data_IF_398001584825
#
_entry.id   IF_398001584825
#
_cell.length_a   1.000
_cell.length_b   1.000
_cell.length_c   1.000
_cell.angle_alpha   90.00
_cell.angle_beta   90.00
_cell.angle_gamma   90.00
#
_symmetry.space_group_name_H-M   'P 1'
#
loop_
_entity.id
_entity.type
_entity.pdbx_description
1 polymer ?
#
# COMPACT_ATOMS: atom_id res chain seq x y z
N UNK A 1 -0.14 5.78 12.26
CA UNK A 1 -0.75 6.45 10.60
C UNK A 1 0.05 5.50 10.12
N UNK A 2 -0.39 5.17 8.84
CA UNK A 2 1.06 4.77 7.61
C UNK A 2 0.56 5.53 6.13
N UNK A 3 1.32 6.13 5.75
CA UNK A 3 1.41 6.65 4.57
C UNK A 3 1.48 6.54 3.39
N UNK A 4 0.98 6.02 2.22
CA UNK A 4 1.51 6.13 1.11
C UNK A 4 2.11 6.94 0.10
N UNK A 5 3.04 7.22 -0.33
CA UNK A 5 3.53 7.60 -1.18
C UNK A 5 2.32 7.88 -2.83
N UNK A 6 1.55 8.42 -3.52
CA UNK A 6 1.44 7.98 -5.03
C UNK A 6 1.95 8.91 -5.86
N UNK A 7 1.51 9.31 -7.17
CA UNK A 7 2.32 10.21 -8.04
C UNK A 7 3.55 9.59 -9.18
N UNK A 8 3.18 10.48 -9.97
CA UNK A 8 4.32 9.66 -11.28
C UNK A 8 5.80 10.29 -11.05
N UNK A 9 6.12 9.23 -12.03
CA UNK A 9 8.11 9.15 -11.86
C UNK A 9 8.58 10.43 -11.99
N UNK A 10 9.72 10.73 -11.06
CA UNK A 10 10.18 12.02 -10.72
C UNK A 10 9.44 13.45 -10.69
N UNK A 11 8.65 12.79 -10.02
CA UNK A 11 7.63 13.96 -9.17
C UNK A 11 8.41 14.15 -7.94
N UNK A 12 9.19 13.76 -7.38
CA UNK A 12 10.13 13.52 -6.12
C UNK A 12 9.91 12.98 -5.41
N UNK A 13 8.74 11.71 -4.87
CA UNK A 13 8.44 10.62 -3.76
C UNK A 13 9.50 10.60 -2.77
N UNK A 14 10.31 10.01 -3.11
CA UNK A 14 11.50 9.72 -2.30
C UNK A 14 11.70 10.58 -1.46
N UNK A 15 12.52 11.75 -2.47
CA UNK A 15 13.21 13.29 -1.57
C UNK A 15 12.04 13.31 -1.01
N UNK A 16 10.64 14.00 -1.52
CA UNK A 16 10.03 14.50 -0.15
C UNK A 16 9.76 13.11 0.87
N UNK A 17 9.97 11.89 1.01
CA UNK A 17 9.80 11.05 2.04
C UNK A 17 11.21 11.78 3.08
N UNK A 18 12.21 11.40 2.12
CA UNK A 18 13.84 11.84 2.65
C UNK A 18 13.52 13.21 3.91
N UNK A 19 12.77 14.09 2.87
CA UNK A 19 12.74 15.10 3.72
C UNK A 19 11.95 15.12 4.86
N UNK A 20 11.04 14.66 4.83
CA UNK A 20 10.05 14.10 5.60
C UNK A 20 10.21 13.53 7.44
N UNK A 21 11.52 12.50 6.73
CA UNK A 21 12.14 11.32 7.38
C UNK A 21 13.22 11.71 8.08
N UNK A 22 14.28 12.20 7.33
CA UNK A 22 15.76 12.11 6.92
C UNK A 22 15.80 10.74 6.79
N UNK A 23 15.05 9.71 6.30
CA UNK A 23 15.42 8.16 5.68
C UNK A 23 15.34 8.15 4.03
N UNK A 24 17.00 8.08 3.54
CA UNK A 24 16.48 7.39 1.68
C UNK A 24 15.63 5.91 1.97
N UNK A 25 14.57 6.03 1.17
CA UNK A 25 14.11 4.65 0.52
C UNK A 25 15.02 4.59 -0.35
N UNK A 26 15.09 4.78 -1.13
CA UNK A 26 16.37 3.50 -2.31
C UNK A 26 17.49 3.23 -1.81
N UNK A 27 17.15 1.92 -1.35
CA UNK A 27 18.42 1.02 -1.05
C UNK A 27 19.09 -0.03 -1.90
N UNK A 28 18.22 0.07 -3.12
CA UNK A 28 19.02 -0.85 -4.36
C UNK A 28 19.70 0.13 -5.42
N UNK A 29 21.07 -0.85 -5.30
CA UNK A 29 22.08 0.10 -6.22
C UNK A 29 21.57 0.28 -7.60
N UNK A 30 20.38 -0.42 -8.28
CA UNK A 30 20.10 0.14 -9.46
C UNK A 30 19.06 1.03 -9.27
N UNK A 31 18.25 1.70 -8.38
CA UNK A 31 17.48 2.70 -8.02
C UNK A 31 18.12 3.42 -7.67
N UNK A 32 19.47 4.08 -7.12
CA UNK A 32 20.57 4.88 -6.64
C UNK A 32 21.21 5.16 -8.62
N UNK A 33 21.60 3.93 -8.97
CA UNK A 33 22.37 4.15 -10.63
C UNK A 33 21.09 4.57 -11.84
N UNK A 34 19.81 4.59 -11.62
CA UNK A 34 18.88 4.88 -12.78
C UNK A 34 17.86 6.49 -11.94
N UNK A 35 17.97 6.36 -10.74
CA UNK A 35 17.16 7.50 -9.74
C UNK A 35 15.77 7.10 -10.00
N UNK A 36 15.40 5.80 -10.39
CA UNK A 36 13.92 6.14 -10.16
C UNK A 36 13.98 4.54 -8.79
N UNK A 37 12.79 4.47 -8.37
CA UNK A 37 12.40 3.78 -7.22
C UNK A 37 11.65 2.38 -8.03
N UNK A 38 12.31 0.98 -7.85
CA UNK A 38 12.12 -0.29 -8.20
C UNK A 38 10.52 -0.78 -6.78
N UNK A 39 11.08 -0.97 -6.19
CA UNK A 39 10.51 -1.82 -5.01
C UNK A 39 9.91 -0.69 -3.96
N UNK A 40 9.32 -0.93 -3.00
CA UNK A 40 8.66 -0.55 -1.86
C UNK A 40 9.74 -0.22 -1.14
N UNK A 41 10.19 1.34 -0.55
CA UNK A 41 10.27 1.94 0.56
C UNK A 41 9.93 1.93 1.60
N UNK A 42 10.67 1.94 2.89
CA UNK A 42 9.78 1.96 3.78
C UNK A 42 10.78 2.95 5.33
N UNK A 43 9.88 4.25 5.57
CA UNK A 43 10.60 5.35 6.22
C UNK A 43 9.83 5.82 7.69
N UNK A 44 10.45 6.03 8.51
CA UNK A 44 9.24 5.83 9.89
C UNK A 44 9.86 7.49 10.55
N UNK A 45 8.77 8.51 10.98
CA UNK A 45 9.15 9.65 11.83
C UNK A 45 8.30 9.17 13.07
N UNK A 46 9.04 9.41 14.06
CA UNK A 46 8.33 9.75 15.46
C UNK A 46 7.49 11.01 16.06
N UNK A 47 6.45 11.09 16.39
CA UNK A 47 5.80 12.69 16.77
C UNK A 47 6.24 12.97 17.97
N UNK A 48 6.15 14.31 17.93
CA UNK A 48 6.56 14.36 19.62
C UNK A 48 5.88 14.03 20.92
N UNK A 49 4.43 13.18 20.70
CA UNK A 49 3.75 12.79 21.16
C UNK A 49 3.86 11.12 21.37
N UNK A 50 4.67 10.92 20.82
CA UNK A 50 5.49 9.22 21.08
C UNK A 50 4.90 8.02 20.11
N UNK A 51 3.62 9.50 18.99
CA UNK A 51 3.30 8.31 18.16
C UNK A 51 4.11 7.92 16.79
N UNK A 52 4.02 7.26 16.17
CA UNK A 52 4.94 6.81 14.78
C UNK A 52 3.85 7.22 13.23
N UNK A 53 4.69 7.91 12.68
CA UNK A 53 4.36 8.16 10.96
C UNK A 53 5.10 7.26 10.25
N UNK A 54 4.51 6.19 10.13
CA UNK A 54 5.47 5.17 8.64
C UNK A 54 5.02 5.53 7.01
N UNK A 55 5.86 5.58 6.72
CA UNK A 55 5.80 5.85 4.70
C UNK A 55 6.30 4.91 4.33
N UNK A 56 4.66 4.34 2.84
CA UNK A 56 5.68 3.83 2.13
C UNK A 56 5.79 4.63 1.01
N UNK A 57 7.08 4.42 0.59
CA UNK A 57 7.41 5.07 -0.87
C UNK A 57 7.12 3.83 -1.91
N UNK A 58 6.46 4.26 -2.47
CA UNK A 58 5.77 3.66 -3.48
C UNK A 58 6.57 3.79 -5.15
N UNK A 59 6.96 3.29 -5.63
CA UNK A 59 7.59 2.85 -7.40
C UNK A 59 6.34 3.83 -8.13
N UNK A 60 7.20 4.81 -8.84
CA UNK A 60 5.46 5.81 -9.79
C UNK A 60 5.51 5.05 -11.43
N UNK A 61 6.71 4.56 -11.42
CA UNK A 61 6.45 3.71 -13.07
C UNK A 61 5.79 2.95 -13.22
N UNK A 62 4.80 2.56 -14.14
CA UNK A 62 3.65 1.40 -14.56
C UNK A 62 4.09 -0.22 -14.24
N UNK A 63 5.62 -0.22 -15.11
CA UNK A 63 5.98 -1.58 -14.73
C UNK A 63 5.76 -2.41 -13.78
N UNK A 64 5.76 -1.05 -12.53
CA UNK A 64 6.21 -1.48 -10.81
C UNK A 64 4.39 -1.64 -10.17
N UNK A 65 3.72 -1.53 -11.05
CA UNK A 65 2.20 -1.20 -10.11
C UNK A 65 2.09 -2.51 -9.14
N UNK A 66 2.46 -3.85 -9.40
CA UNK A 66 2.70 -4.74 -9.06
C UNK A 66 2.93 -4.20 -7.39
N UNK A 67 4.16 -4.03 -7.04
CA UNK A 67 4.91 -3.33 -6.41
C UNK A 67 3.88 -2.64 -5.41
N UNK A 68 3.80 -1.31 -5.85
CA UNK A 68 2.76 -0.21 -5.85
C UNK A 68 1.57 -0.97 -4.64
N UNK A 69 1.15 -1.74 -5.84
CA UNK A 69 -0.49 -2.38 -4.93
C UNK A 69 0.05 -2.87 -3.79
N UNK A 70 1.18 -3.97 -3.53
CA UNK A 70 1.40 -4.93 -2.47
C UNK A 70 1.59 -4.02 -1.22
N UNK A 71 2.27 -2.52 -1.65
CA UNK A 71 2.32 -1.74 -0.52
C UNK A 71 1.32 -0.58 -0.16
N UNK A 72 0.43 -0.25 -0.82
CA UNK A 72 -0.60 0.40 -0.78
C UNK A 72 -1.79 -0.08 -0.12
N UNK A 73 -1.80 -1.56 0.48
CA UNK A 73 -2.46 -2.24 0.68
C UNK A 73 -2.68 -2.39 2.43
N UNK A 74 -3.34 -1.79 3.17
CA UNK A 74 -3.52 -1.20 4.80
C UNK A 74 -3.07 -0.31 4.94
N UNK A 75 -3.03 0.88 3.71
CA UNK A 75 -2.39 2.49 4.17
C UNK A 75 -3.36 3.02 4.83
N UNK A 76 -3.46 4.03 5.63
CA UNK A 76 -4.44 5.06 5.90
C UNK A 76 -4.58 6.55 5.39
N UNK A 77 -3.42 6.78 4.85
CA UNK A 77 -3.83 8.08 4.29
C UNK A 77 -2.76 7.93 2.42
N UNK A 78 -3.34 8.13 1.11
CA UNK A 78 -2.75 8.23 0.61
C UNK A 78 -1.72 9.76 0.55
N UNK A 79 -0.89 10.35 0.36
CA UNK A 79 -0.17 11.02 0.04
C UNK A 79 0.54 11.39 -1.74
N UNK A 80 -0.44 12.12 -2.21
CA UNK A 80 -0.55 12.42 -3.66
C UNK A 80 0.63 13.42 -3.84
N UNK A 81 1.76 13.04 -4.82
CA UNK A 81 2.43 13.75 -5.33
C UNK A 81 2.94 14.10 -6.44
N UNK A 82 2.75 15.65 -6.76
CA UNK A 82 2.39 16.32 -8.57
C UNK A 82 3.85 17.24 -8.42
N UNK A 83 4.65 17.07 -9.14
CA UNK A 83 5.81 18.29 -9.16
C UNK A 83 4.90 19.40 -9.91
N UNK A 84 5.29 20.94 -9.42
CA UNK A 84 4.91 21.92 -10.18
C UNK A 84 5.27 22.27 -11.84
N UNK A 85 6.60 22.08 -12.08
CA UNK A 85 6.99 21.68 -13.65
C UNK A 85 6.01 21.20 -14.18
N UNK A 86 5.98 19.94 -13.96
CA UNK A 86 5.66 18.79 -15.06
C UNK A 86 3.82 18.97 -14.73
N UNK A 87 3.03 19.26 -13.52
CA UNK A 87 1.38 19.62 -13.55
C UNK A 87 1.36 17.98 -13.54
N UNK A 88 -0.39 17.47 -13.36
CA UNK A 88 -0.73 16.34 -13.85
C UNK A 88 -0.28 15.51 -14.63
N UNK A 89 0.18 14.36 -14.67
CA UNK A 89 0.55 13.30 -15.17
C UNK A 89 -0.51 12.48 -15.31
N UNK A 90 -0.10 11.06 -16.65
CA UNK A 90 -1.23 9.78 -16.39
C UNK A 90 -0.96 9.39 -15.29
N UNK A 91 0.30 8.55 -15.04
CA UNK A 91 0.56 7.62 -13.95
C UNK A 91 -0.21 8.94 -12.45
N UNK A 92 -0.27 10.08 -12.40
CA UNK A 92 -1.10 10.56 -11.38
C UNK A 92 -2.12 10.53 -11.23
N UNK A 93 -3.18 10.41 -12.44
CA UNK A 93 -4.51 9.46 -12.35
C UNK A 93 -4.62 8.54 -12.22
N UNK A 94 -3.71 7.31 -12.73
CA UNK A 94 -3.83 5.71 -12.54
C UNK A 94 -3.63 5.43 -10.43
N UNK A 95 -2.90 6.65 -9.87
CA UNK A 95 -2.36 5.91 -8.90
C UNK A 95 -3.47 6.50 -7.95
N UNK A 96 -4.18 7.89 -8.13
CA UNK A 96 -5.37 8.22 -7.60
C UNK A 96 -6.95 7.14 -8.04
N UNK A 97 -6.69 6.56 -8.72
CA UNK A 97 -7.94 5.84 -9.36
C UNK A 97 -7.26 4.17 -8.42
N UNK A 98 -6.49 4.29 -8.87
CA UNK A 98 -5.90 2.44 -7.09
C UNK A 98 -6.16 3.03 -5.83
N UNK A 99 -6.01 4.05 -5.30
CA UNK A 99 -6.14 4.83 -4.11
C UNK A 99 -7.88 4.63 -3.88
N UNK A 100 -8.51 5.29 -4.89
CA UNK A 100 -9.40 5.05 -4.85
C UNK A 100 -10.19 3.67 -4.71
N UNK A 101 -9.80 2.54 -5.62
CA UNK A 101 -10.46 1.18 -6.13
C UNK A 101 -10.10 0.19 -3.95
N UNK A 102 -9.09 0.62 -3.68
CA UNK A 102 -8.62 0.45 -2.66
C UNK A 102 -9.45 0.99 -1.49
N UNK A 103 -10.19 2.07 -1.44
CA UNK A 103 -10.59 2.46 -0.82
C UNK A 103 -10.30 3.61 0.21
N UNK A 104 -8.97 4.09 0.16
CA UNK A 104 -8.59 4.93 0.50
C UNK A 104 -9.06 5.70 0.47
N UNK A 105 -10.12 6.48 1.20
CA UNK A 105 -10.41 8.03 1.07
C UNK A 105 -9.99 8.94 1.37
N UNK A 106 -8.47 8.77 2.77
CA UNK A 106 -8.03 10.00 3.23
C UNK A 106 -6.95 10.48 2.36
N UNK A 107 -6.98 11.28 1.04
CA UNK A 107 -5.95 12.02 0.79
C UNK A 107 -5.32 13.29 1.29
N UNK A 108 -4.05 13.30 0.86
CA UNK A 108 -3.11 14.52 0.82
C UNK A 108 -2.61 15.06 -0.36
N UNK A 109 -2.18 16.23 -0.44
CA UNK A 109 -1.55 16.57 -1.88
C UNK A 109 -0.27 17.28 -1.71
N UNK A 110 1.09 16.88 -1.72
CA UNK A 110 2.19 17.71 -1.85
C UNK A 110 2.69 18.42 -3.48
N UNK A 111 2.60 19.77 -3.96
CA UNK A 111 2.75 19.99 -4.84
C UNK A 111 4.33 20.49 -4.70
N UNK A 112 5.32 19.27 -5.49
CA UNK A 112 6.65 19.23 -5.18
C UNK A 112 7.56 20.38 -6.01
N UNK A 113 8.34 20.46 -6.57
CA UNK A 113 9.63 21.03 -7.38
C UNK A 113 9.30 22.64 -7.62
N UNK A 114 8.22 23.53 -5.94
CA UNK A 114 7.81 24.52 -6.27
C UNK A 114 8.91 25.64 -6.79
N UNK A 115 10.80 25.57 -6.20
CA UNK A 115 11.55 26.05 -6.70
C UNK A 115 11.31 26.38 -7.84
N UNK A 116 11.15 25.59 -9.09
CA UNK A 116 11.68 25.56 -10.50
C UNK A 116 10.30 26.14 -11.54
N UNK A 117 9.90 26.94 -10.78
CA UNK A 117 8.45 27.81 -11.29
C UNK A 117 8.18 28.48 -10.58
N UNK A 118 7.72 29.42 -12.27
CA UNK A 118 7.04 30.90 -11.55
C UNK A 118 5.58 30.44 -10.45
N UNK A 119 5.33 31.74 -9.71
CA UNK A 119 4.12 31.55 -8.68
C UNK A 119 2.70 31.41 -9.32
N UNK A 120 2.39 31.52 -10.52
CA UNK A 120 1.32 31.76 -11.38
C UNK A 120 1.38 30.12 -12.08
N UNK A 121 2.28 29.45 -12.38
CA UNK A 121 2.41 28.20 -12.27
C UNK A 121 1.64 26.96 -11.19
N UNK A 122 2.34 27.54 -10.27
CA UNK A 122 1.99 26.40 -8.76
C UNK A 122 0.52 26.73 -8.78
N UNK A 123 -0.20 28.04 -9.06
CA UNK A 123 -1.85 28.52 -8.86
C UNK A 123 -2.49 27.83 -9.69
N UNK A 124 -1.96 27.54 -11.30
CA UNK A 124 -2.26 26.62 -12.35
C UNK A 124 -2.51 25.33 -12.20
N UNK A 125 -1.00 24.88 -11.41
CA UNK A 125 -1.21 23.08 -11.22
C UNK A 125 -1.96 23.24 -9.66
N UNK A 126 -1.94 23.85 -8.85
CA UNK A 126 -3.02 23.54 -7.70
C UNK A 126 -4.65 23.60 -8.51
N UNK A 127 -4.87 24.15 -9.50
CA UNK A 127 -6.23 24.51 -9.93
C UNK A 127 -6.33 22.81 -10.70
N UNK A 128 -5.68 22.44 -11.50
CA UNK A 128 -5.46 20.99 -11.96
C UNK A 128 -5.58 20.02 -11.43
N UNK A 129 -4.78 20.07 -10.07
CA UNK A 129 -5.15 18.85 -9.02
C UNK A 129 -6.45 18.57 -8.57
N UNK A 130 -6.90 20.10 -8.02
CA UNK A 130 -8.32 20.74 -8.05
C UNK A 130 -9.18 19.85 -8.95
N UNK A 131 -9.24 19.93 -9.47
CA UNK A 131 -10.26 19.39 -11.01
C UNK A 131 -9.88 17.89 -10.63
N UNK A 132 -9.10 17.50 -11.17
CA UNK A 132 -8.34 16.19 -11.18
C UNK A 132 -9.29 15.13 -9.51
N UNK A 133 -8.82 16.25 -8.77
CA UNK A 133 -9.68 15.20 -7.50
C UNK A 133 -10.93 14.96 -7.15
N UNK A 134 -11.48 16.57 -7.73
CA UNK A 134 -13.11 16.57 -8.12
C UNK A 134 -13.70 15.53 -8.60
N UNK A 135 -13.47 14.94 -9.87
CA UNK A 135 -13.71 14.48 -10.89
C UNK A 135 -13.41 12.90 -10.41
N UNK A 136 -12.69 12.13 -9.30
CA UNK A 136 -12.34 11.11 -8.50
C UNK A 136 -13.56 11.32 -7.42
N UNK A 137 -14.24 11.95 -7.00
CA UNK A 137 -15.17 12.30 -6.05
C UNK A 137 -14.58 12.98 -5.09
N UNK A 138 -13.22 13.59 -4.41
CA UNK A 138 -12.46 13.87 -3.53
C UNK A 138 -12.19 15.40 -3.49
N UNK A 139 -13.83 15.78 -2.54
CA UNK A 139 -13.60 17.70 -2.14
C UNK A 139 -12.86 17.51 -1.05
N UNK A 140 -12.30 18.94 -1.31
CA UNK A 140 -11.37 19.31 0.40
C UNK A 140 -10.13 18.97 0.54
N UNK A 141 -9.86 18.27 -0.27
CA UNK A 141 -8.48 17.90 -0.14
C UNK A 141 -7.17 19.10 -0.02
N UNK A 142 -6.65 19.04 1.06
CA UNK A 142 -5.30 20.06 1.37
C UNK A 142 -4.74 19.71 0.14
N UNK A 143 -3.69 20.98 -0.75
CA UNK A 143 -2.66 20.86 -1.59
C UNK A 143 -1.34 21.83 -0.68
N UNK A 144 -0.23 21.03 -0.57
CA UNK A 144 0.89 21.82 0.46
C UNK A 144 1.83 21.84 -0.45
N UNK A 145 2.26 23.12 -0.98
CA UNK A 145 3.53 23.44 -2.16
C UNK A 145 4.64 23.16 -0.87
N UNK A 146 5.46 22.13 -1.30
CA UNK A 146 7.11 22.06 -1.23
C UNK A 146 8.16 21.98 -2.45
N UNK A 147 9.29 22.74 -1.33
CA UNK A 147 10.25 22.27 -1.93
C UNK A 147 11.79 21.09 -0.98
N UNK A 148 11.55 20.07 -1.57
CA UNK A 148 12.40 18.88 -0.70
C UNK A 148 13.84 19.12 -0.22
N UNK A 149 14.34 19.50 -1.24
CA UNK A 149 16.03 20.12 -1.30
C UNK A 149 16.03 21.27 -0.36
N UNK A 150 15.21 22.35 -0.58
CA UNK A 150 15.15 23.67 0.48
C UNK A 150 14.48 23.56 1.98
N UNK A 151 13.82 22.31 1.55
CA UNK A 151 12.65 21.81 2.88
C UNK A 151 11.79 22.70 3.37
N UNK A 152 11.50 23.85 1.82
CA UNK A 152 10.31 24.84 1.90
C UNK A 152 8.77 24.44 2.04
N UNK A 153 8.00 24.21 2.86
CA UNK A 153 6.87 23.54 2.88
C UNK A 153 6.76 22.71 4.05
N UNK A 154 8.09 21.73 4.08
CA UNK A 154 7.83 20.59 4.81
C UNK A 154 7.15 20.31 6.20
N UNK A 155 7.21 21.32 6.68
CA UNK A 155 7.37 21.51 8.27
C UNK A 155 5.58 21.60 8.40
N UNK A 156 5.12 22.19 7.51
CA UNK A 156 3.76 23.06 7.51
C UNK A 156 2.74 21.50 6.80
N UNK A 157 3.53 20.23 5.89
CA UNK A 157 3.28 19.43 5.34
C UNK A 157 3.43 18.33 6.77
N UNK A 158 4.03 18.04 7.65
CA UNK A 158 4.68 17.62 9.07
C UNK A 158 3.42 17.49 9.91
N UNK A 159 3.07 19.19 10.14
CA UNK A 159 1.90 19.18 11.13
C UNK A 159 0.44 18.37 10.76
N UNK A 160 0.26 18.93 9.53
CA UNK A 160 -0.68 18.44 8.87
C UNK A 160 -0.48 16.91 8.65
N UNK A 161 -0.17 16.11 8.28
CA UNK A 161 -0.10 14.43 8.34
C UNK A 161 0.31 14.21 10.00
N UNK A 162 0.27 15.14 11.02
CA UNK A 162 0.55 14.86 12.35
C UNK A 162 -0.99 15.17 13.14
N UNK A 163 -1.55 16.48 12.65
CA UNK A 163 -2.91 15.97 12.68
C UNK A 163 -3.70 15.26 12.16
N UNK A 164 -3.49 14.78 11.32
CA UNK A 164 -4.53 13.71 10.46
C UNK A 164 -3.90 12.01 11.41
N UNK A 165 -2.95 12.03 12.02
CA UNK A 165 -2.70 10.98 12.60
C UNK A 165 -3.40 10.27 14.02
N UNK A 166 -4.19 11.62 14.41
CA UNK A 166 -4.48 11.86 15.69
C UNK A 166 -5.81 11.21 15.78
N UNK A 167 -6.60 11.47 14.25
CA UNK A 167 -8.00 11.04 13.77
C UNK A 167 -7.74 9.66 13.23
N UNK A 168 -6.79 8.83 12.67
CA UNK A 168 -6.89 7.42 12.37
C UNK A 168 -7.52 6.76 13.48
N UNK A 169 -8.35 5.80 13.45
CA UNK A 169 -8.97 4.94 14.03
C UNK A 169 -7.87 3.75 14.03
N UNK A 170 -7.30 2.94 15.09
CA UNK A 170 -6.89 1.63 14.90
C UNK A 170 -7.65 0.60 14.54
N UNK A 171 -6.50 -0.03 13.64
CA UNK A 171 -7.40 -1.14 13.03
C UNK A 171 -8.19 -2.46 14.00
N UNK A 172 -9.01 -2.82 13.24
CA UNK A 172 -9.90 -3.82 14.28
C UNK A 172 -8.93 -4.57 14.81
N UNK A 173 -8.75 -4.67 16.58
CA UNK A 173 -7.73 -5.95 17.01
C UNK A 173 -8.64 -7.25 17.11
N UNK A 174 -10.39 -6.68 16.66
CA UNK A 174 -11.19 -8.40 17.05
C UNK A 174 -10.81 -9.15 15.89
N UNK A 175 -11.00 -10.16 16.06
CA UNK A 175 -10.88 -11.57 15.17
C UNK A 175 -9.24 -11.74 14.94
N UNK A 176 -9.34 -12.79 14.57
CA UNK A 176 -8.16 -13.51 14.03
C UNK A 176 -6.69 -12.72 13.43
N UNK A 177 -5.84 -12.96 14.01
CA UNK A 177 -4.27 -12.51 13.12
C UNK A 177 -4.56 -12.72 11.78
N UNK A 178 -4.48 -11.74 11.15
CA UNK A 178 -3.85 -12.14 9.35
C UNK A 178 -3.05 -11.10 9.21
N UNK A 179 -1.77 -11.21 8.31
CA UNK A 179 -0.39 -10.53 7.87
C UNK A 179 -0.11 -10.68 6.59
N UNK A 180 -0.19 -9.65 5.56
CA UNK A 180 0.32 -9.78 4.26
C UNK A 180 1.90 -9.52 4.26
N UNK A 181 2.33 -10.36 3.96
CA UNK A 181 4.46 -10.31 3.89
C UNK A 181 4.65 -9.93 2.39
N UNK A 182 5.08 -8.63 3.04
CA UNK A 182 5.77 -8.17 1.46
C UNK A 182 7.34 -8.41 2.01
N UNK A 183 8.00 -8.87 2.81
CA UNK A 183 9.91 -9.25 2.48
C UNK A 183 9.47 -10.36 3.53
N UNK A 184 10.79 -11.46 3.34
CA UNK A 184 11.10 -12.46 4.04
C UNK A 184 12.65 -12.47 3.38
N UNK A 185 13.53 -12.61 4.63
CA UNK A 185 14.84 -12.86 4.53
C UNK A 185 15.57 -13.48 5.97
N UNK A 186 16.43 -13.97 5.72
CA UNK A 186 17.36 -14.52 6.57
C UNK A 186 18.12 -13.81 7.44
N UNK A 187 18.70 -13.53 8.57
CA UNK A 187 19.62 -12.40 9.16
C UNK A 187 20.67 -13.95 9.75
N UNK A 188 21.65 -14.12 9.68
CA UNK A 188 23.03 -14.31 10.77
C UNK A 188 22.40 -14.04 12.40
N UNK A 189 22.44 -14.95 13.17
CA UNK A 189 21.85 -15.52 14.43
C UNK A 189 20.82 -15.25 15.16
N UNK A 190 20.01 -14.69 13.73
CA UNK A 190 18.61 -14.30 14.38
C UNK A 190 17.43 -15.34 13.40
N UNK A 191 18.28 -15.83 11.84
CA UNK A 191 17.13 -16.59 11.62
C UNK A 191 16.12 -15.78 10.60
N UNK A 192 15.35 -16.53 10.25
CA UNK A 192 14.02 -16.32 9.14
C UNK A 192 13.26 -15.03 9.66
N UNK A 193 13.44 -13.88 9.70
CA UNK A 193 12.47 -12.83 9.19
C UNK A 193 11.54 -12.33 8.14
N UNK A 194 10.27 -12.13 8.73
CA UNK A 194 8.99 -11.78 7.55
C UNK A 194 8.75 -10.02 8.40
N UNK A 195 8.67 -9.76 6.78
CA UNK A 195 7.87 -8.02 6.90
C UNK A 195 6.43 -8.41 6.58
N UNK A 196 5.38 -7.84 6.81
CA UNK A 196 4.27 -7.13 6.64
C UNK A 196 3.15 -6.15 7.16
N UNK A 197 2.30 -6.23 6.77
CA UNK A 197 1.38 -5.46 6.90
C UNK A 197 0.24 -6.48 7.88
N UNK A 198 -0.38 -6.03 9.05
CA UNK A 198 -1.18 -6.66 10.14
C UNK A 198 -2.65 -6.31 9.65
N UNK A 199 -3.46 -6.83 8.69
CA UNK A 199 -5.26 -6.45 8.01
C UNK A 199 -5.81 -6.78 9.88
N UNK A 200 -5.90 -7.60 10.43
CA UNK A 200 -6.38 -7.97 11.11
C UNK A 200 -6.18 -8.55 12.87
N UNK A 201 -6.90 -8.29 13.85
CA UNK A 201 -6.25 -9.29 14.74
C UNK A 201 -4.95 -8.80 15.55
N UNK A 202 -4.27 -9.57 16.64
CA UNK A 202 -2.81 -9.65 16.95
C UNK A 202 -2.03 -10.61 17.42
N UNK A 203 -1.04 -10.16 17.36
CA UNK A 203 0.09 -11.22 17.49
C UNK A 203 0.74 -11.34 18.88
N UNK A 204 1.48 -11.79 19.04
CA UNK A 204 2.06 -12.06 20.89
C UNK A 204 3.71 -12.93 20.09
N UNK A 205 4.54 -12.45 20.76
CA UNK A 205 5.54 -13.13 21.45
C UNK A 205 5.40 -14.90 21.30
N UNK A 206 5.48 -15.79 21.23
CA UNK A 206 5.71 -17.50 21.12
C UNK A 206 4.61 -17.93 20.71
N UNK A 207 3.61 -17.11 20.21
CA UNK A 207 2.30 -17.31 19.36
C UNK A 207 2.46 -18.44 18.38
N UNK A 208 1.71 -19.23 17.97
CA UNK A 208 1.80 -20.44 17.09
C UNK A 208 1.07 -19.83 15.61
N UNK A 209 1.50 -19.71 14.41
CA UNK A 209 0.89 -19.27 13.13
C UNK A 209 0.74 -20.09 12.38
N UNK A 210 0.15 -20.02 11.42
CA UNK A 210 0.35 -20.73 10.16
C UNK A 210 0.93 -19.49 8.53
N UNK A 211 1.93 -20.36 7.45
CA UNK A 211 1.91 -19.50 6.86
C UNK A 211 0.42 -19.92 5.26
N UNK A 212 0.05 -19.36 4.94
CA UNK A 212 -1.40 -20.04 4.17
C UNK A 212 -0.71 -20.94 2.94
N UNK A 213 -0.04 -19.92 2.26
CA UNK A 213 0.84 -20.69 1.22
C UNK A 213 0.98 -22.32 0.95
N UNK A 214 1.74 -22.70 2.18
CA UNK A 214 2.48 -23.49 2.27
C UNK A 214 1.44 -24.74 3.73
N UNK A 215 0.64 -24.41 4.23
CA UNK A 215 -0.16 -24.74 5.53
C UNK A 215 0.52 -24.87 6.44
N UNK A 216 2.29 -24.02 6.25
CA UNK A 216 3.12 -24.97 7.35
C UNK A 216 2.73 -24.30 8.77
N UNK A 217 2.95 -24.86 9.91
CA UNK A 217 2.99 -24.42 10.99
C UNK A 217 4.41 -23.49 11.41
N UNK A 218 4.27 -22.63 11.75
CA UNK A 218 5.09 -21.13 12.67
C UNK A 218 4.90 -21.11 13.69
N UNK A 219 5.77 -20.46 14.65
CA UNK A 219 6.29 -19.92 16.19
C UNK A 219 6.54 -18.60 15.94
N UNK A 220 6.13 -17.82 16.38
CA UNK A 220 6.68 -16.29 16.63
C UNK A 220 7.52 -16.12 17.58
N UNK A 221 8.77 -15.72 17.54
CA UNK A 221 10.05 -16.02 18.31
C UNK A 221 10.41 -14.24 18.85
N UNK A 222 10.42 -13.07 17.85
CA UNK A 222 10.62 -11.91 18.26
C UNK A 222 9.55 -11.01 17.51
N UNK A 223 9.20 -10.21 17.99
CA UNK A 223 8.54 -8.72 16.96
C UNK A 223 9.36 -7.72 17.45
N UNK A 224 9.36 -6.71 16.26
CA UNK A 224 9.62 -5.35 16.03
C UNK A 224 8.17 -4.31 15.12
N UNK A 225 8.03 -3.65 15.95
CA UNK A 225 7.38 -2.72 15.00
C UNK A 225 8.01 -1.10 14.94
N UNK A 226 7.73 -0.69 14.00
CA UNK A 226 8.79 0.63 13.73
C UNK A 226 9.94 0.36 14.00
N UNK A 227 10.59 -0.61 13.79
CA UNK A 227 12.46 -0.76 14.23
C UNK A 227 12.69 -0.81 15.54
N UNK A 228 11.38 -1.04 16.28
CA UNK A 228 11.43 -0.98 18.18
C UNK A 228 11.08 -2.60 18.55
N UNK A 229 11.43 -3.38 19.17
CA UNK A 229 11.24 -4.74 19.69
C UNK A 229 10.40 -4.51 20.74
N UNK A 230 9.01 -5.00 20.64
CA UNK A 230 7.19 -5.33 21.30
C UNK A 230 7.56 -6.75 21.86
N UNK A 231 6.19 -6.53 22.33
CA UNK A 231 5.56 -7.96 22.67
C UNK A 231 4.33 -8.53 21.74
N UNK A 232 3.78 -7.20 21.45
CA UNK A 232 2.67 -7.82 20.50
C UNK A 232 2.97 -6.73 19.41
N UNK A 233 2.17 -6.91 18.31
CA UNK A 233 1.72 -6.10 16.71
C UNK A 233 0.27 -6.44 16.52
N UNK A 234 -0.21 -5.71 15.94
CA UNK A 234 -1.66 -5.58 15.89
C UNK A 234 -2.20 -4.76 14.77
N UNK A 235 -3.33 -4.86 14.22
CA UNK A 235 -4.31 -4.62 13.56
C UNK A 235 -3.79 -2.81 12.71
N UNK A 236 -3.29 -2.67 11.19
CA UNK A 236 -2.87 -0.94 11.08
C UNK A 236 -1.41 -1.16 11.43
N UNK A 237 -0.64 -1.64 12.06
CA UNK A 237 0.53 -1.74 11.87
C UNK A 237 1.50 -2.85 11.04
N UNK A 238 2.60 -1.89 10.34
CA UNK A 238 3.55 -3.00 9.58
C UNK A 238 4.46 -3.28 11.24
N UNK A 239 4.78 -4.58 10.74
CA UNK A 239 5.30 -5.46 12.08
C UNK A 239 6.69 -6.20 11.28
N UNK A 240 8.17 -6.93 12.10
CA UNK A 240 8.66 -8.00 11.32
C UNK A 240 8.83 -8.90 12.42
N UNK A 241 8.84 -9.93 12.16
CA UNK A 241 8.19 -11.14 13.30
C UNK A 241 9.45 -12.06 12.70
N UNK A 242 10.20 -12.21 13.74
CA UNK A 242 11.29 -13.29 13.61
C UNK A 242 10.34 -14.50 14.00
N UNK A 243 10.21 -15.58 12.72
CA UNK A 243 9.51 -17.01 12.89
C UNK A 243 10.26 -18.38 12.81
N UNK A 244 9.69 -19.72 13.20
CA UNK A 244 10.26 -20.57 13.74
C UNK A 244 9.46 -21.47 13.03
N UNK A 245 10.08 -22.46 12.24
CA UNK A 245 8.95 -23.63 11.77
C UNK A 245 9.51 -24.68 10.92
N UNK A 246 9.16 -25.81 11.19
CA UNK A 246 9.75 -27.06 9.92
C UNK A 246 9.48 -26.72 8.72
N UNK A 247 10.51 -27.38 7.47
CA UNK A 247 9.91 -26.92 6.54
C UNK A 247 9.80 -25.32 5.83
N UNK A 248 10.14 -23.98 6.47
CA UNK A 248 10.22 -23.03 6.55
C UNK A 248 11.09 -22.15 5.82
N UNK A 249 11.41 -21.96 4.87
CA UNK A 249 12.73 -20.74 4.42
C UNK A 249 12.43 -19.15 3.63
N UNK A 250 13.36 -19.17 3.54
CA UNK A 250 13.18 -17.61 2.64
C UNK A 250 12.79 -18.05 1.53
N UNK A 251 12.77 -19.19 0.97
CA UNK A 251 12.66 -19.78 -0.84
C UNK A 251 11.00 -20.31 -0.67
N UNK A 252 10.48 -20.59 0.92
CA UNK A 252 8.97 -21.16 0.74
C UNK A 252 8.00 -20.25 0.78
N UNK A 253 8.75 -18.63 1.84
CA UNK A 253 8.30 -17.66 2.01
C UNK A 253 8.01 -16.29 0.77
N UNK A 254 7.36 -15.81 0.17
CA UNK A 254 7.86 -14.69 -1.04
C UNK A 254 6.68 -14.11 -0.45
N UNK A 255 7.17 -12.58 -0.96
CA UNK A 255 5.85 -11.35 -1.37
C UNK A 255 4.32 -12.08 -1.74
N UNK A 256 3.57 -11.72 -1.16
CA UNK A 256 2.19 -12.74 -1.43
C UNK A 256 1.90 -13.67 -0.93
N UNK A 257 2.35 -14.16 0.24
CA UNK A 257 2.21 -14.97 1.22
C UNK A 257 1.47 -14.21 2.49
N UNK A 258 0.53 -14.92 3.12
CA UNK A 258 0.09 -14.86 4.17
C UNK A 258 0.59 -15.37 5.69
N UNK A 259 0.51 -14.74 6.74
CA UNK A 259 0.78 -15.14 7.93
C UNK A 259 -0.54 -14.56 8.82
N UNK A 260 -0.96 -16.17 9.21
CA UNK A 260 -2.64 -16.17 9.66
C UNK A 260 -2.70 -16.78 11.16
N UNK A 261 -3.84 -16.55 12.15
CA UNK A 261 -4.02 -17.99 12.50
C UNK A 261 -4.70 -19.40 11.69
N UNK A 262 -4.72 -20.29 12.75
CA UNK A 262 -5.03 -21.49 11.53
C UNK A 262 -6.28 -21.73 11.52
N UNK A 263 -7.26 -20.99 12.05
CA UNK A 263 -8.18 -20.79 11.37
C UNK A 263 -9.26 -20.00 10.07
N UNK A 264 -8.09 -19.29 9.72
CA UNK A 264 -7.84 -18.82 8.53
C UNK A 264 -7.80 -19.64 7.31
N UNK A 265 -7.16 -20.83 7.77
CA UNK A 265 -6.20 -21.65 6.40
C UNK A 265 -7.82 -22.71 5.61
N UNK A 266 -8.38 -21.49 4.97
CA UNK A 266 -9.44 -21.86 4.08
C UNK A 266 -8.88 -21.43 2.49
N UNK A 267 -8.43 -22.27 1.80
CA UNK A 267 -7.69 -22.41 0.34
C UNK A 267 -8.90 -21.90 -0.39
N UNK A 268 -9.33 -21.17 -1.56
CA UNK A 268 -10.05 -21.08 -2.42
C UNK A 268 -9.83 -21.33 -3.60
N UNK A 269 -10.60 -21.56 -4.94
CA UNK A 269 -9.92 -21.09 -6.18
C UNK A 269 -11.12 -20.27 -6.76
N UNK A 270 -11.91 -19.94 -5.91
CA UNK A 270 -13.77 -19.49 -6.91
C UNK A 270 -13.59 -18.25 -5.72
N UNK A 271 -14.16 -17.26 -5.99
CA UNK A 271 -14.37 -16.09 -4.75
C UNK A 271 -15.56 -15.62 -5.44
N UNK A 272 -16.74 -15.02 -5.02
CA UNK A 272 -17.80 -14.32 -5.22
C UNK A 272 -17.46 -13.14 -4.78
N UNK A 273 -17.48 -11.75 -5.77
CA UNK A 273 -17.26 -10.25 -5.56
C UNK A 273 -18.27 -9.44 -6.12
N UNK A 274 -18.33 -8.31 -5.21
CA UNK A 274 -19.36 -7.52 -6.01
C UNK A 274 -17.69 -6.47 -6.84
N UNK A 275 -17.89 -6.64 -7.96
CA UNK A 275 -16.82 -5.83 -8.77
C UNK A 275 -17.41 -5.09 -9.40
N UNK A 276 -16.42 -3.26 -9.64
CA UNK A 276 -17.30 -2.16 -10.41
C UNK A 276 -15.85 -1.99 -11.06
N UNK A 277 -16.14 -1.99 -12.10
CA UNK A 277 -16.12 -1.44 -13.50
C UNK A 277 -15.54 0.38 -13.33
N UNK A 278 -14.52 0.30 -13.41
CA UNK A 278 -14.41 2.23 -13.77
C UNK A 278 -15.17 3.04 -14.71
N UNK A 279 -15.60 4.05 -14.31
CA UNK A 279 -15.97 5.50 -15.13
C UNK A 279 -14.96 5.66 -16.49
N UNK A 280 -13.71 5.59 -16.38
CA UNK A 280 -12.89 5.49 -17.23
C UNK A 280 -12.66 5.10 -18.49
N UNK A 281 -12.78 3.24 -18.24
CA UNK A 281 -13.07 1.96 -19.29
C UNK A 281 -14.00 2.83 -20.22
N UNK A 282 -13.07 1.96 -21.55
CA UNK A 282 -13.69 2.30 -22.77
C UNK A 282 -14.63 1.08 -23.08
N UNK A 283 -14.67 -0.31 -22.68
CA UNK A 283 -14.82 -1.20 -22.91
C UNK A 283 -15.98 -2.00 -21.64
N UNK A 284 -16.68 -2.35 -21.73
CA UNK A 284 -17.37 -3.45 -20.88
C UNK A 284 -17.01 -4.40 -20.47
N UNK A 285 -16.71 -4.96 -19.33
CA UNK A 285 -16.38 -6.30 -18.41
C UNK A 285 -16.76 -7.44 -18.90
N UNK A 286 -16.72 -8.45 -19.76
CA UNK A 286 -17.31 -9.29 -20.25
C UNK A 286 -17.31 -10.32 -19.55
N UNK A 287 -18.06 -11.63 -19.52
CA UNK A 287 -18.19 -13.15 -19.23
C UNK A 287 -16.70 -13.54 -19.74
N UNK A 288 -15.66 -14.16 -18.67
CA UNK A 288 -14.74 -14.75 -19.04
C UNK A 288 -13.44 -14.31 -19.32
N UNK A 289 -13.44 -12.76 -19.00
CA UNK A 289 -12.17 -11.67 -19.09
C UNK A 289 -11.27 -12.94 -17.87
N UNK A 290 -9.84 -12.75 -18.98
CA UNK A 290 -8.85 -13.07 -18.32
C UNK A 290 -8.31 -11.49 -17.58
N UNK A 291 -8.23 -11.82 -16.22
CA UNK A 291 -8.03 -10.91 -15.49
C UNK A 291 -6.35 -10.87 -14.19
N UNK A 292 -6.22 -10.11 -13.23
CA UNK A 292 -5.18 -10.40 -12.12
C UNK A 292 -6.00 -10.04 -11.01
N UNK A 293 -5.83 -10.92 -10.06
CA UNK A 293 -6.51 -10.40 -8.54
C UNK A 293 -5.46 -10.00 -7.85
N UNK A 294 -5.36 -8.92 -7.78
CA UNK A 294 -4.43 -8.33 -6.33
C UNK A 294 -5.49 -8.48 -5.28
N UNK A 295 -4.62 -8.92 -3.97
CA UNK A 295 -5.22 -8.97 -2.77
C UNK A 295 -4.02 -9.05 -1.59
N UNK A 296 -3.91 -7.99 -0.52
CA UNK A 296 -2.69 -7.79 0.10
C UNK A 296 -1.46 -7.70 -1.01
N UNK A 297 -0.37 -8.60 -0.50
CA UNK A 297 0.43 -8.22 -1.14
C UNK A 297 0.60 -9.36 -2.24
N UNK A 298 -0.69 -10.24 -2.80
CA UNK A 298 -0.74 -11.72 -3.79
C UNK A 298 -0.95 -10.54 -5.19
N UNK A 299 -0.86 -11.57 -5.99
CA UNK A 299 -1.23 -11.50 -7.23
C UNK A 299 -1.06 -12.82 -7.84
N UNK A 300 -2.77 -13.04 -8.36
CA UNK A 300 -3.19 -14.15 -8.98
C UNK A 300 -3.58 -13.97 -10.33
N UNK A 301 -2.88 -14.73 -11.44
CA UNK A 301 -3.98 -14.86 -12.28
C UNK A 301 -5.61 -15.57 -12.42
N UNK A 302 -6.77 -14.86 -13.31
CA UNK A 302 -7.81 -15.50 -12.68
C UNK A 302 -8.70 -14.66 -14.24
N UNK A 303 -9.55 -15.65 -14.36
CA UNK A 303 -11.19 -15.25 -15.25
C UNK A 303 -12.62 -14.76 -14.28
N UNK A 304 -12.61 -13.86 -14.61
CA UNK A 304 -14.46 -13.24 -14.49
C UNK A 304 -15.38 -13.76 -14.73
N UNK A 305 -16.11 -14.65 -14.04
CA UNK A 305 -17.24 -14.85 -14.71
C UNK A 305 -18.75 -14.40 -14.14
N UNK A 306 -19.19 -13.29 -14.84
CA UNK A 306 -19.88 -12.23 -14.49
C UNK A 306 -20.91 -13.10 -14.27
N UNK A 307 -22.05 -12.95 -13.11
CA UNK A 307 -23.14 -13.70 -12.93
C UNK A 307 -24.18 -13.03 -12.82
N UNK A 308 -24.22 -11.62 -12.41
CA UNK A 308 -25.21 -10.21 -12.90
C UNK A 308 -25.71 -10.40 -14.37
N UNK A 309 -25.31 -10.65 -15.32
CA UNK A 309 -26.31 -10.77 -16.68
C UNK A 309 -24.56 -11.16 -17.78
N UNK A 310 -25.19 -10.75 -18.60
CA UNK A 310 -23.73 -10.60 -20.06
C UNK A 310 -22.21 -9.99 -19.80
N UNK A 311 -22.60 -9.01 -19.28
CA UNK A 311 -21.35 -7.82 -19.23
C UNK A 311 -21.35 -7.29 -17.95
N UNK A 312 -20.70 -6.51 -17.41
CA UNK A 312 -20.60 -4.94 -16.12
C UNK A 312 -20.06 -3.72 -17.40
N UNK A 313 -21.28 -3.04 -17.45
CA UNK A 313 -20.46 -2.26 -17.87
C UNK A 313 -19.91 -0.84 -17.36
N UNK A 314 -18.75 0.02 -18.14
CA UNK A 314 -18.17 1.15 -17.36
C UNK A 314 -19.17 1.95 -16.05
N UNK A 315 -18.47 1.73 -15.29
CA UNK A 315 -19.19 3.16 -14.66
C UNK A 315 -20.28 2.38 -13.62
N UNK A 316 -20.34 0.92 -13.45
CA UNK A 316 -21.27 0.30 -12.78
C UNK A 316 -20.76 -1.38 -12.03
N UNK A 317 -21.56 -1.67 -11.10
CA UNK A 317 -21.27 -2.45 -10.21
C UNK A 317 -22.10 -4.05 -10.72
N UNK A 318 -21.65 -4.77 -10.51
CA UNK A 318 -22.29 -6.33 -10.75
C UNK A 318 -21.66 -7.55 -9.85
N UNK A 319 -22.31 -8.75 -9.93
CA UNK A 319 -21.57 -9.51 -8.75
C UNK A 319 -21.06 -10.81 -9.74
N UNK A 320 -19.95 -10.99 -9.74
CA UNK A 320 -18.80 -11.79 -10.31
C UNK A 320 -18.13 -13.08 -9.61
N UNK A 321 -17.73 -13.93 -9.99
CA UNK A 321 -16.93 -15.00 -9.67
C UNK A 321 -15.52 -14.69 -9.47
N UNK A 322 -14.56 -14.85 -9.20
CA UNK A 322 -13.43 -15.20 -9.76
C UNK A 322 -12.71 -16.26 -9.65
N UNK A 323 -12.26 -16.75 -10.61
CA UNK A 323 -11.82 -18.12 -10.86
C UNK A 323 -9.96 -18.27 -11.20
N UNK A 324 -9.74 -18.42 -10.23
CA UNK A 324 -8.53 -18.77 -9.94
C UNK A 324 -7.70 -19.37 -10.20
N UNK A 325 -6.03 -19.41 -10.74
CA UNK A 325 -5.15 -19.95 -11.62
C UNK A 325 -4.81 -20.67 -10.40
N UNK A 326 -4.48 -20.00 -8.75
CA UNK A 326 -4.27 -21.16 -8.04
C UNK A 326 -5.17 -21.03 -6.44
N UNK A 327 -4.69 -21.46 -5.54
CA UNK A 327 -5.70 -21.26 -4.23
C UNK A 327 -5.31 -19.64 -3.89
N UNK A 328 -5.86 -19.22 -3.26
CA UNK A 328 -5.77 -17.96 -2.40
C UNK A 328 -6.63 -18.14 -1.39
N UNK A 329 -6.26 -17.15 -0.35
CA UNK A 329 -6.52 -16.81 0.94
C UNK A 329 -7.65 -15.65 0.91
N UNK A 330 -8.89 -15.23 1.00
CA UNK A 330 -9.41 -14.03 1.38
C UNK A 330 -10.17 -14.36 2.33
N UNK A 331 -10.65 -13.05 3.22
CA UNK A 331 -12.11 -12.71 4.13
C UNK A 331 -13.25 -11.85 3.14
N UNK A 332 -14.33 -11.83 4.25
CA UNK A 332 -15.22 -11.18 3.69
C UNK A 332 -14.89 -9.81 3.99
N UNK A 333 -15.58 -8.86 2.64
CA UNK A 333 -14.81 -7.67 3.07
C UNK A 333 -13.31 -7.02 2.73
N UNK A 334 -12.78 -8.23 2.06
CA UNK A 334 -11.26 -7.64 1.43
C UNK A 334 -11.61 -6.80 0.25
N UNK A 335 -10.66 -6.11 -0.10
CA UNK A 335 -10.27 -5.34 -1.53
C UNK A 335 -9.23 -5.84 -2.04
#
# INVERSE_FOLDING_TARGET
MIVATAGHVDHGKTELVKALTGTDTDRLPEEKARGVSVDLGFAYHTLPDGNILGFVDVPGHEKFIRNMLAGVAGIDLGLLVVAADDGVMPQTREHLAILGLLGIGRLMVALTKIDRVAPDRISEVRTQVGGLLKEAGHTGCAVYPVCAPEKIGIEALMDALSLRAKTVRAGSVDGHFRMAIDRAFSLKGIGLVITGMVFSGTVCASENLIVLSTGSPVRVREIRVHNQKRNQAKAGERCALNIVGRGVSEQSIRRGTWLAHSDLYVPTRRMDVDLHVLKTETRSLKHWTPTHLHIGSDHISARVAVLSGSNIAAGHSGLAQLVLSRDAFAVHGDR
#
